data_IF_331603745642
#
_entry.id   IF_331603745642
#
_cell.length_a   1.000
_cell.length_b   1.000
_cell.length_c   1.000
_cell.angle_alpha   90.00
_cell.angle_beta   90.00
_cell.angle_gamma   90.00
#
_symmetry.space_group_name_H-M   'P 1'
#
loop_
_entity.id
_entity.type
_entity.pdbx_description
1 polymer ?
#
# COMPACT_ATOMS: atom_id res chain seq x y z
N UNK A 1 -5.32 13.96 -22.49
CA UNK A 1 -5.01 13.96 -20.82
C UNK A 1 -4.25 13.16 -20.23
N UNK A 2 -3.28 14.21 -19.87
CA UNK A 2 -2.00 13.06 -19.03
C UNK A 2 -2.56 12.29 -17.78
N UNK A 3 -2.28 10.62 -17.87
CA UNK A 3 -2.48 9.76 -16.64
C UNK A 3 -1.65 10.62 -15.57
N UNK A 4 -2.68 10.09 -14.68
CA UNK A 4 -2.33 10.44 -13.17
C UNK A 4 -0.98 9.92 -12.98
N UNK A 5 -0.56 10.45 -11.46
CA UNK A 5 1.30 10.12 -11.85
C UNK A 5 1.08 9.18 -10.86
N UNK A 6 1.41 8.00 -11.58
CA UNK A 6 1.63 6.85 -10.44
C UNK A 6 2.51 6.54 -9.11
N UNK A 7 3.25 7.53 -8.99
CA UNK A 7 4.55 7.84 -7.78
C UNK A 7 3.58 8.08 -6.97
N UNK A 8 2.43 9.55 -7.71
CA UNK A 8 1.45 10.20 -6.43
C UNK A 8 1.02 9.14 -5.99
N UNK A 9 0.31 8.79 -6.74
CA UNK A 9 -1.22 7.47 -6.39
C UNK A 9 -0.39 6.67 -5.71
N UNK A 10 0.83 6.06 -5.63
CA UNK A 10 1.30 5.34 -4.46
C UNK A 10 1.41 5.69 -3.47
N UNK A 11 1.86 7.13 -3.13
CA UNK A 11 2.02 8.18 -1.94
C UNK A 11 0.49 8.12 -1.45
N UNK A 12 -0.24 8.26 -2.23
CA UNK A 12 -1.68 8.80 -1.86
C UNK A 12 -2.40 7.22 -1.30
N UNK A 13 -1.97 6.14 -1.38
CA UNK A 13 -2.44 4.70 -1.23
C UNK A 13 -1.62 4.84 0.83
N UNK A 14 -0.18 5.05 0.94
CA UNK A 14 0.16 5.09 1.67
C UNK A 14 -0.23 6.18 2.98
N UNK A 15 -0.54 7.39 2.47
CA UNK A 15 -1.12 8.76 3.06
C UNK A 15 -2.49 8.28 3.71
N UNK A 16 -3.28 7.56 2.86
CA UNK A 16 -4.66 7.00 3.18
C UNK A 16 -4.93 6.45 4.26
N UNK A 17 -3.20 5.17 5.21
CA UNK A 17 -3.47 4.55 6.42
C UNK A 17 -2.96 5.61 7.45
N UNK A 18 -2.46 6.36 6.99
CA UNK A 18 -2.22 7.20 8.22
C UNK A 18 -2.83 8.09 8.22
N UNK A 19 -3.94 8.84 7.25
CA UNK A 19 -4.64 10.00 7.68
C UNK A 19 -5.85 8.94 8.05
N UNK A 20 -5.97 7.58 7.93
CA UNK A 20 -7.29 6.84 8.02
C UNK A 20 -8.76 7.31 7.17
N UNK A 21 -8.11 7.48 6.15
CA UNK A 21 -9.33 7.99 4.97
C UNK A 21 -9.65 6.60 3.72
N UNK A 22 -10.11 6.01 4.38
CA UNK A 22 -10.83 5.25 3.43
C UNK A 22 -10.78 5.32 2.01
N UNK A 23 -11.62 6.02 1.74
CA UNK A 23 -12.31 6.51 0.51
C UNK A 23 -11.11 6.93 -0.62
N UNK A 24 -10.35 6.84 -0.07
CA UNK A 24 -8.51 7.56 -0.98
C UNK A 24 -8.37 5.83 -1.50
N UNK A 25 -8.13 4.86 -0.65
CA UNK A 25 -7.81 3.28 -1.15
C UNK A 25 -8.91 2.72 -1.96
N UNK A 26 -10.31 3.22 -1.16
CA UNK A 26 -11.46 2.56 -2.28
C UNK A 26 -11.42 3.44 -4.12
N UNK A 27 -10.95 4.63 -4.07
CA UNK A 27 -10.87 5.12 -4.99
C UNK A 27 -9.71 4.28 -5.86
N UNK A 28 -8.67 4.00 -5.36
CA UNK A 28 -7.49 3.85 -5.79
C UNK A 28 -7.26 2.53 -6.04
N UNK A 29 -7.78 1.22 -5.66
CA UNK A 29 -8.22 -0.32 -5.96
C UNK A 29 -9.38 -0.53 -7.04
N UNK A 30 -8.73 -1.16 -7.99
CA UNK A 30 -9.84 -1.90 -9.16
C UNK A 30 -10.72 -2.81 -8.46
N UNK A 31 -11.61 -2.92 -9.37
CA UNK A 31 -12.97 -4.08 -8.66
C UNK A 31 -12.56 -5.38 -8.92
N UNK A 32 -11.90 -5.83 -9.75
CA UNK A 32 -10.55 -7.06 -9.70
C UNK A 32 -9.41 -7.45 -8.88
N UNK A 33 -8.81 -6.22 -7.65
CA UNK A 33 -8.02 -6.27 -7.48
C UNK A 33 -7.60 -7.25 -6.16
N UNK A 34 -6.32 -7.78 -6.11
CA UNK A 34 -5.85 -9.20 -5.57
C UNK A 34 -4.84 -8.46 -4.40
N UNK A 35 -4.69 -8.82 -3.69
CA UNK A 35 -3.27 -8.67 -2.47
C UNK A 35 -2.70 -10.02 -2.30
N UNK A 36 -1.43 -9.97 -2.26
CA UNK A 36 -0.46 -11.02 -1.79
C UNK A 36 0.60 -10.27 -0.16
N UNK A 37 0.24 -11.19 0.30
CA UNK A 37 1.68 -11.19 1.38
C UNK A 37 2.13 -12.43 2.34
N UNK A 38 3.22 -12.29 3.00
CA UNK A 38 2.90 -13.74 3.81
C UNK A 38 1.58 -14.35 4.62
N UNK A 39 1.53 -13.24 4.84
CA UNK A 39 0.10 -14.13 5.48
C UNK A 39 -0.93 -14.30 5.04
N UNK A 40 -1.25 -13.42 3.70
CA UNK A 40 -2.70 -13.54 3.25
C UNK A 40 -2.25 -13.43 1.35
N UNK A 41 -2.35 -14.42 0.86
CA UNK A 41 -2.26 -15.58 -0.49
C UNK A 41 -3.03 -14.99 -1.62
N UNK A 42 -3.11 -14.04 -2.02
CA UNK A 42 -4.44 -13.63 -3.07
C UNK A 42 -5.70 -13.49 -3.13
N UNK A 43 -5.42 -12.55 -1.95
CA UNK A 43 -6.58 -12.50 -1.32
C UNK A 43 -7.35 -11.03 -2.15
N UNK A 44 -8.86 -11.39 -2.70
CA UNK A 44 -9.45 -10.33 -3.05
C UNK A 44 -9.90 -8.79 -2.48
N UNK A 45 -10.44 -7.98 -3.12
CA UNK A 45 -11.15 -6.37 -2.77
C UNK A 45 -11.14 -6.52 -1.30
N UNK A 46 -12.70 -6.96 -1.26
CA UNK A 46 -13.44 -7.49 -0.48
C UNK A 46 -12.80 -7.47 1.05
N UNK A 47 -11.92 -8.72 1.13
CA UNK A 47 -11.48 -9.77 1.92
C UNK A 47 -10.17 -8.35 2.25
N UNK A 48 -9.62 -7.67 1.47
CA UNK A 48 -8.30 -7.11 1.91
C UNK A 48 -8.64 -6.34 2.39
N UNK A 49 -9.97 -5.34 2.55
CA UNK A 49 -10.49 -4.87 3.54
C UNK A 49 -10.70 -4.94 4.61
N UNK A 50 -11.54 -6.30 4.81
CA UNK A 50 -12.19 -7.24 5.79
C UNK A 50 -10.31 -7.24 6.65
N UNK A 51 -9.19 -7.50 6.16
CA UNK A 51 -8.08 -8.11 6.47
C UNK A 51 -6.90 -6.84 7.09
N UNK A 52 -7.09 -6.24 6.15
CA UNK A 52 -5.90 -4.98 6.04
C UNK A 52 -6.07 -3.67 6.42
N UNK A 53 -7.27 -3.56 5.98
CA UNK A 53 -7.69 -1.46 6.13
C UNK A 53 -7.33 -1.80 7.77
N UNK A 54 -7.95 -2.07 8.41
CA UNK A 54 -7.65 -2.29 10.23
C UNK A 54 -6.63 -1.81 10.65
N UNK A 55 -5.84 -2.07 9.99
CA UNK A 55 -4.82 -1.35 10.49
C UNK A 55 -4.23 -0.41 10.53
N UNK A 56 -5.24 0.56 9.44
CA UNK A 56 -4.95 2.05 9.74
C UNK A 56 -4.74 2.74 11.02
N UNK A 57 -5.77 1.96 11.74
CA UNK A 57 -5.71 2.65 13.30
C UNK A 57 -4.34 2.18 13.90
N UNK A 58 -3.27 1.43 13.60
CA UNK A 58 -2.14 1.12 14.22
C UNK A 58 -0.71 1.68 13.44
N UNK A 59 -1.21 2.53 12.18
CA UNK A 59 -0.04 3.14 11.77
C UNK A 59 -0.19 4.31 12.01
N UNK A 60 1.06 5.44 13.01
CA UNK A 60 0.98 6.53 12.94
C UNK A 60 1.88 7.17 11.97
N UNK A 61 2.97 6.58 11.49
CA UNK A 61 3.33 7.69 10.50
C UNK A 61 4.32 6.49 9.42
N UNK A 62 4.29 6.86 7.87
CA UNK A 62 4.75 6.32 7.06
C UNK A 62 5.83 7.26 6.51
N UNK A 63 7.03 6.97 6.32
CA UNK A 63 8.24 7.44 5.62
C UNK A 63 8.99 6.30 4.40
N UNK A 64 8.24 7.31 3.11
CA UNK A 64 9.43 6.10 2.34
C UNK A 64 10.95 6.32 1.87
N UNK A 65 11.35 5.64 1.59
CA UNK A 65 12.63 5.00 1.58
C UNK A 65 13.27 5.12 -0.26
N UNK A 66 12.19 4.25 -0.52
CA UNK A 66 12.76 4.38 -2.32
C UNK A 66 11.35 4.46 -3.00
N UNK A 67 10.86 4.48 -3.96
CA UNK A 67 9.48 5.04 -4.35
C UNK A 67 9.92 4.72 -6.18
N UNK A 68 10.31 3.57 -6.79
CA UNK A 68 10.44 3.42 -8.05
C UNK A 68 9.22 2.92 -9.32
N UNK A 69 9.28 3.56 -10.48
CA UNK A 69 8.33 3.28 -11.23
C UNK A 69 8.77 2.24 -12.21
N UNK A 70 8.45 1.22 -12.43
CA UNK A 70 8.98 0.53 -13.69
C UNK A 70 7.85 -0.24 -14.56
N UNK A 71 7.14 0.86 -15.61
CA UNK A 71 6.40 0.71 -16.33
C UNK A 71 5.23 0.12 -15.36
N UNK A 72 4.17 -0.67 -15.48
CA UNK A 72 3.17 -0.61 -14.97
C UNK A 72 3.20 -1.11 -13.05
N UNK A 73 4.59 -1.01 -12.87
CA UNK A 73 4.36 -1.43 -11.47
C UNK A 73 5.34 -0.37 -10.70
N UNK A 74 5.30 0.09 -9.49
CA UNK A 74 5.47 0.92 -8.51
C UNK A 74 6.07 0.13 -7.22
N UNK A 75 7.77 0.71 -7.17
CA UNK A 75 8.14 -0.24 -5.76
C UNK A 75 8.33 0.82 -5.37
N UNK A 76 8.23 0.00 -4.00
CA UNK A 76 7.80 1.19 -2.76
C UNK A 76 8.42 0.13 -1.79
N UNK A 77 9.61 1.26 -1.17
CA UNK A 77 10.44 0.66 0.35
C UNK A 77 9.95 1.57 1.54
N UNK A 78 9.08 1.31 2.47
CA UNK A 78 8.94 2.29 3.12
C UNK A 78 9.16 1.88 4.87
N UNK A 79 8.90 3.40 5.62
CA UNK A 79 9.51 2.35 6.98
C UNK A 79 8.19 3.29 7.62
N UNK A 80 7.35 2.54 8.55
CA UNK A 80 6.39 2.53 9.16
C UNK A 80 6.34 2.69 10.70
N UNK A 81 5.56 3.88 11.46
CA UNK A 81 5.97 3.92 12.58
C UNK A 81 4.26 3.20 13.29
N UNK A 82 4.12 2.18 14.42
CA UNK A 82 3.15 1.86 14.78
C UNK A 82 2.42 3.02 15.71
N UNK A 83 1.73 3.19 16.69
CA UNK A 83 0.91 4.05 17.63
C UNK A 83 1.34 3.70 19.37
N UNK A 84 2.29 1.94 18.82
CA UNK A 84 2.70 1.61 19.99
C UNK A 84 4.30 1.86 20.50
N UNK A 85 4.90 2.66 18.94
CA UNK A 85 6.45 2.92 19.04
C UNK A 85 6.54 2.16 18.22
N UNK A 86 6.38 0.96 18.00
CA UNK A 86 7.33 -0.11 16.86
C UNK A 86 7.21 -0.10 15.41
N UNK A 87 8.51 -0.20 15.36
CA UNK A 87 9.00 0.41 13.50
C UNK A 87 9.75 -0.38 12.66
N UNK A 88 9.21 -0.78 11.88
CA UNK A 88 9.38 -1.47 10.83
C UNK A 88 9.19 -0.86 9.06
N UNK A 89 10.56 -2.06 8.58
CA UNK A 89 10.39 -2.16 6.98
C UNK A 89 10.31 -2.66 6.03
N UNK A 90 9.47 -2.25 5.20
CA UNK A 90 8.60 -3.44 4.08
C UNK A 90 8.83 -2.99 2.60
N UNK A 91 8.62 -3.83 2.08
CA UNK A 91 8.36 -3.49 0.19
C UNK A 91 7.54 -4.04 -0.53
N UNK A 92 7.03 -3.11 -1.03
CA UNK A 92 5.59 -3.69 -2.18
C UNK A 92 5.84 -3.25 -3.11
N UNK A 93 5.22 -4.28 -4.01
CA UNK A 93 5.03 -3.97 -5.68
C UNK A 93 3.68 -3.50 -5.97
N UNK A 94 3.24 -2.07 -6.43
CA UNK A 94 1.69 -1.88 -6.79
C UNK A 94 2.01 -2.50 -8.51
N UNK A 95 0.62 -2.71 -8.89
CA UNK A 95 0.73 -3.13 -9.94
C UNK A 95 -0.39 -2.37 -10.90
N UNK A 96 -0.32 -1.43 -11.73
CA UNK A 96 -1.67 -0.68 -12.37
C UNK A 96 -2.02 -1.28 -13.36
N UNK A 97 -3.34 -0.92 -13.39
CA UNK A 97 -4.14 -1.25 -15.24
C UNK A 97 -4.73 0.20 -15.10
N UNK A 98 -4.29 1.18 -16.07
CA UNK A 98 -5.02 2.17 -16.25
C UNK A 98 -4.44 3.02 -14.50
N UNK A 99 -5.40 3.69 -14.45
CA UNK A 99 -5.29 4.93 -13.64
C UNK A 99 -5.69 4.06 -12.08
N UNK A 100 -6.17 2.73 -12.02
CA UNK A 100 -6.05 1.90 -10.98
C UNK A 100 -5.33 0.64 -10.63
N UNK A 101 -5.35 0.61 -9.19
CA UNK A 101 -3.89 -0.45 -8.38
C UNK A 101 -4.83 -1.52 -8.66
N UNK A 102 -4.46 -2.57 -9.36
CA UNK A 102 -5.17 -4.01 -9.64
C UNK A 102 -4.34 -5.31 -8.95
N UNK A 103 -3.09 -4.97 -8.20
CA UNK A 103 -2.55 -5.75 -7.37
C UNK A 103 -1.67 -5.44 -6.60
N UNK A 104 -1.22 -5.95 -5.53
CA UNK A 104 -0.12 -5.20 -4.46
C UNK A 104 0.49 -6.59 -4.01
N UNK A 105 1.67 -6.46 -3.99
CA UNK A 105 2.78 -7.97 -3.56
C UNK A 105 3.60 -7.00 -1.87
N UNK A 106 3.02 -7.76 -0.84
CA UNK A 106 4.30 -7.53 -0.17
C UNK A 106 5.04 -8.08 0.42
N UNK A 107 6.67 -7.70 0.81
CA UNK A 107 7.27 -8.30 0.98
C UNK A 107 7.86 -7.73 2.50
N UNK A 108 7.59 -8.41 3.81
CA UNK A 108 8.40 -8.08 5.10
C UNK A 108 9.66 -7.53 5.30
N UNK A 109 10.25 -7.48 5.72
CA UNK A 109 11.16 -7.04 5.86
C UNK A 109 11.44 -7.08 7.04
N UNK A 110 11.95 -5.88 8.03
CA UNK A 110 12.61 -6.50 9.27
C UNK A 110 12.22 -4.99 10.16
N UNK A 111 12.46 -5.06 12.00
CA UNK A 111 11.91 -4.62 12.42
C UNK A 111 13.02 -3.48 12.57
N UNK A 112 12.78 -2.07 12.91
CA UNK A 112 13.64 -1.03 13.12
C UNK A 112 14.46 -0.69 14.07
N UNK A 113 14.53 -1.34 15.50
CA UNK A 113 14.50 -1.34 17.27
C UNK A 113 16.12 -1.19 17.37
#
# INVERSE_FOLDING_TARGET
>A
MPDRDRLQMARDAYGAYVSGDRRVIEELLSDDFTFYSPADVGIDRDRYFERCWPNAELIEDTEFVRLVQDGDEVVVTYESTKTDGHRFRNTEVLTFDGEKICKTEVYFGWNLE
#
